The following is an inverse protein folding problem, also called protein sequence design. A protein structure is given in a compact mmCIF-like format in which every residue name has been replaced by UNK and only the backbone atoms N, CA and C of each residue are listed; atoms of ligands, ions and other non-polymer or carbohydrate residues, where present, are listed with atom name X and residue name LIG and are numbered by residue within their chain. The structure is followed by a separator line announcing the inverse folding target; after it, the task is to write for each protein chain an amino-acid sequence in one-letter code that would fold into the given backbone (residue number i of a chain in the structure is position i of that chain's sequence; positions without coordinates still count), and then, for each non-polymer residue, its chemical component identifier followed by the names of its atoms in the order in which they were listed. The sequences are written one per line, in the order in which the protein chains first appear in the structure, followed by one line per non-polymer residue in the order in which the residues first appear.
data_IF_517899988304
#
_entry.id   IF_517899988304
#
_cell.length_a   1.000
_cell.length_b   1.000
_cell.length_c   1.000
_cell.angle_alpha   90.00
_cell.angle_beta   90.00
_cell.angle_gamma   90.00
#
_symmetry.space_group_name_H-M   'P 1'
#
loop_
_entity.id
_entity.type
_entity.pdbx_description
1 polymer ?
#
# COMPACT_ATOMS: atom_id res chain seq x y z
N UNK A 1 -11.52 49.44 35.03
CA UNK A 1 -10.46 49.23 36.28
C UNK A 1 -10.47 47.68 36.78
N UNK A 2 -9.52 47.30 36.82
CA UNK A 2 -8.79 46.12 37.20
C UNK A 2 -7.13 46.02 36.56
N UNK A 3 -5.97 45.77 37.64
CA UNK A 3 -4.82 46.38 37.04
C UNK A 3 -4.08 45.09 37.06
N UNK A 4 -2.43 45.67 36.45
CA UNK A 4 -1.66 44.49 35.94
C UNK A 4 -0.69 43.59 36.89
N UNK A 5 0.12 43.21 36.41
CA UNK A 5 1.62 42.58 36.74
C UNK A 5 1.56 41.12 37.33
N UNK A 6 2.15 40.09 36.73
CA UNK A 6 3.81 40.21 37.17
C UNK A 6 4.50 39.45 36.46
N UNK A 7 6.01 40.07 36.47
CA UNK A 7 6.79 39.18 34.92
C UNK A 7 7.39 38.09 36.15
N UNK A 8 7.87 36.93 35.29
CA UNK A 8 9.28 36.31 35.79
C UNK A 8 10.26 35.80 34.31
N UNK A 9 11.43 37.02 34.05
CA UNK A 9 12.45 36.45 33.05
C UNK A 9 13.41 36.03 33.38
N UNK A 10 14.14 34.72 33.76
CA UNK A 10 15.22 34.01 34.02
C UNK A 10 15.37 32.61 32.99
N UNK A 11 16.25 32.66 31.98
CA UNK A 11 17.12 32.99 31.59
C UNK A 11 18.24 31.71 32.70
N UNK A 12 18.62 30.96 32.06
CA UNK A 12 20.29 29.73 32.77
C UNK A 12 20.55 29.18 31.56
N UNK A 13 21.65 28.90 31.42
CA UNK A 13 22.68 28.20 30.74
C UNK A 13 22.32 27.31 29.74
N UNK A 14 23.87 27.42 28.48
CA UNK A 14 23.83 26.72 27.02
C UNK A 14 24.89 25.65 28.13
N UNK A 15 25.19 24.23 27.65
CA UNK A 15 26.34 23.42 27.55
C UNK A 15 26.26 23.03 26.08
N UNK A 16 27.43 23.36 25.43
CA UNK A 16 28.48 22.98 24.55
C UNK A 16 28.80 21.19 25.09
N UNK A 17 28.59 20.78 24.57
CA UNK A 17 29.04 19.36 24.41
C UNK A 17 29.94 18.99 22.89
N UNK A 18 30.87 18.93 22.49
CA UNK A 18 31.97 18.83 21.51
C UNK A 18 32.86 17.95 21.47
N UNK A 19 33.64 17.06 20.58
CA UNK A 19 34.77 15.96 20.94
C UNK A 19 34.19 14.60 21.37
N UNK A 20 34.46 13.27 21.09
CA UNK A 20 35.87 13.37 20.24
C UNK A 20 35.91 12.54 18.84
N UNK A 21 36.85 12.57 18.25
CA UNK A 21 37.35 12.04 16.84
C UNK A 21 38.30 11.17 16.84
N UNK A 22 38.39 9.74 16.87
CA UNK A 22 39.36 8.62 16.73
C UNK A 22 39.37 8.17 15.42
N UNK A 23 40.13 8.84 14.78
CA UNK A 23 41.37 7.63 13.64
C UNK A 23 42.62 7.28 14.33
N UNK A 24 42.21 5.67 13.71
CA UNK A 24 43.83 4.90 13.79
C UNK A 24 43.26 4.01 12.34
N UNK A 25 44.09 3.79 11.62
CA UNK A 25 44.78 3.17 10.23
C UNK A 25 45.36 2.54 10.36
N UNK A 26 45.57 1.38 9.56
CA UNK A 26 46.78 0.46 9.02
C UNK A 26 46.58 -0.10 7.76
N UNK A 27 47.64 -0.27 6.65
CA UNK A 27 48.00 -0.53 5.82
C UNK A 27 48.41 -2.07 5.61
N UNK A 28 47.95 -2.35 4.35
CA UNK A 28 48.48 -3.53 3.54
C UNK A 28 47.78 -3.99 2.59
N UNK A 29 47.73 -4.28 1.45
CA UNK A 29 49.22 -4.79 0.73
C UNK A 29 49.03 -6.24 0.09
N UNK A 30 48.82 -6.40 -1.08
CA UNK A 30 48.57 -7.46 -1.48
C UNK A 30 49.50 -8.60 -1.70
N UNK A 31 49.41 -9.86 -1.84
CA UNK A 31 49.43 -10.54 -3.30
C UNK A 31 48.81 -11.56 -3.55
N UNK A 32 48.54 -11.97 -4.79
CA UNK A 32 48.10 -12.94 -5.62
C UNK A 32 49.05 -13.97 -5.28
N UNK A 33 48.21 -15.57 -5.16
CA UNK A 33 48.33 -16.66 -5.61
C UNK A 33 47.72 -17.52 -6.61
N UNK A 34 48.20 -17.88 -7.80
CA UNK A 34 47.66 -18.76 -8.66
C UNK A 34 47.84 -20.36 -8.34
N UNK A 35 47.26 -21.40 -8.43
CA UNK A 35 47.66 -22.40 -8.91
C UNK A 35 45.68 -23.36 -9.28
N UNK A 36 45.49 -23.45 -10.62
CA UNK A 36 46.30 -24.26 -11.59
C UNK A 36 46.22 -26.08 -11.27
N UNK A 37 44.83 -26.19 -11.11
CA UNK A 37 44.28 -27.44 -12.31
C UNK A 37 45.19 -28.65 -12.45
N UNK A 38 44.33 -29.66 -12.22
CA UNK A 38 44.40 -31.02 -12.80
C UNK A 38 43.55 -31.82 -13.32
N UNK A 39 43.18 -32.73 -14.33
CA UNK A 39 42.01 -33.25 -15.14
C UNK A 39 42.38 -34.87 -15.55
N UNK A 40 41.40 -35.48 -15.21
CA UNK A 40 40.78 -36.85 -16.10
C UNK A 40 39.96 -37.09 -15.26
N UNK A 41 38.92 -37.16 -16.16
CA UNK A 41 38.42 -38.48 -17.27
C UNK A 41 38.39 -39.63 -16.89
N UNK A 42 37.00 -39.94 -16.97
CA UNK A 42 36.46 -41.46 -17.56
C UNK A 42 35.45 -41.37 -17.74
N UNK A 43 35.43 -41.82 -19.46
CA UNK A 43 34.12 -41.79 -19.71
C UNK A 43 33.45 -43.80 -19.53
N UNK A 44 32.48 -44.14 -20.05
CA UNK A 44 32.17 -44.59 -21.05
C UNK A 44 30.59 -45.13 -20.30
N UNK A 45 29.42 -44.49 -21.08
CA UNK A 45 28.33 -44.72 -21.94
C UNK A 45 27.50 -45.84 -22.12
N UNK A 46 26.34 -46.18 -22.65
CA UNK A 46 25.61 -46.63 -23.40
C UNK A 46 24.65 -47.79 -22.86
N UNK A 47 23.58 -48.36 -23.52
CA UNK A 47 22.75 -48.27 -24.65
C UNK A 47 21.46 -49.55 -24.46
N UNK A 48 20.61 -49.44 -25.40
CA UNK A 48 19.86 -48.44 -25.96
C UNK A 48 18.13 -48.68 -25.97
N UNK A 49 17.19 -48.65 -26.70
CA UNK A 49 15.77 -48.86 -27.19
C UNK A 49 14.66 -47.83 -26.72
N UNK A 50 14.49 -46.90 -27.50
CA UNK A 50 13.24 -46.83 -28.29
C UNK A 50 12.26 -47.83 -28.60
N UNK A 51 11.22 -47.10 -28.42
CA UNK A 51 10.48 -47.54 -29.88
C UNK A 51 9.41 -46.13 -30.22
N UNK A 52 8.74 -46.19 -31.40
CA UNK A 52 8.18 -44.70 -31.01
C UNK A 52 6.35 -45.31 -31.80
N UNK A 53 5.94 -43.78 -32.01
CA UNK A 53 4.20 -44.09 -32.31
C UNK A 53 4.27 -42.75 -33.09
N UNK A 54 4.29 -42.77 -34.34
CA UNK A 54 3.48 -41.54 -35.43
C UNK A 54 1.93 -41.85 -35.14
N UNK A 55 1.55 -41.20 -34.54
CA UNK A 55 -0.15 -40.62 -34.12
C UNK A 55 -0.57 -39.37 -34.87
N UNK A 56 -0.52 -39.39 -36.33
CA UNK A 56 -1.25 -38.37 -37.26
C UNK A 56 -2.35 -38.34 -36.76
N UNK A 57 -3.14 -37.17 -36.68
CA UNK A 57 -4.46 -36.83 -36.28
C UNK A 57 -4.77 -35.65 -36.99
N UNK A 58 -5.73 -35.54 -38.27
CA UNK A 58 -6.12 -34.25 -39.04
C UNK A 58 -7.08 -33.56 -37.99
N UNK A 59 -6.72 -32.26 -38.38
CA UNK A 59 -7.23 -30.77 -37.84
C UNK A 59 -9.20 -31.39 -38.38
N UNK A 60 -9.97 -30.98 -37.86
CA UNK A 60 -10.81 -30.12 -38.22
C UNK A 60 -10.66 -28.51 -37.83
N UNK A 61 -10.46 -27.51 -38.74
CA UNK A 61 -9.98 -26.61 -38.44
C UNK A 61 -11.36 -26.18 -38.12
N UNK A 62 -11.77 -25.82 -37.12
CA UNK A 62 -13.26 -25.37 -35.94
C UNK A 62 -12.72 -24.06 -36.98
N UNK A 63 -13.97 -23.03 -37.04
CA UNK A 63 -14.14 -21.51 -37.44
C UNK A 63 -13.68 -21.12 -36.61
N UNK A 64 -12.91 -20.30 -36.48
CA UNK A 64 -12.91 -19.07 -35.45
C UNK A 64 -13.57 -17.77 -35.84
N UNK A 65 -14.40 -18.01 -34.63
CA UNK A 65 -15.70 -17.23 -34.53
C UNK A 65 -14.70 -15.43 -34.56
N UNK A 66 -14.94 -14.47 -35.10
CA UNK A 66 -14.01 -13.29 -34.56
C UNK A 66 -14.18 -12.86 -33.40
N UNK A 67 -12.76 -13.24 -32.62
CA UNK A 67 -13.35 -12.59 -31.26
C UNK A 67 -14.08 -11.18 -30.69
N UNK A 68 -15.15 -11.22 -30.04
CA UNK A 68 -16.05 -9.40 -30.40
C UNK A 68 -15.04 -8.97 -29.17
N UNK A 69 -14.72 -7.53 -29.95
CA UNK A 69 -13.37 -7.05 -29.15
C UNK A 69 -14.40 -6.32 -27.27
N UNK A 70 -13.99 -7.43 -27.03
CA UNK A 70 -14.75 -6.89 -25.07
C UNK A 70 -14.91 -4.99 -25.33
N UNK A 71 -16.09 -4.39 -25.32
CA UNK A 71 -15.87 -3.60 -25.12
C UNK A 71 -15.73 -2.99 -23.48
N UNK A 72 -15.14 -2.11 -23.51
CA UNK A 72 -14.74 -1.63 -22.23
C UNK A 72 -15.14 -1.23 -21.11
N UNK A 73 -15.70 -1.99 -20.14
CA UNK A 73 -16.42 -2.32 -19.24
C UNK A 73 -16.27 -1.30 -18.15
N UNK A 74 -17.15 0.17 -18.19
CA UNK A 74 -16.98 1.02 -17.04
C UNK A 74 -16.49 1.06 -15.95
N UNK A 75 -16.05 1.32 -15.02
CA UNK A 75 -15.69 0.77 -13.58
C UNK A 75 -16.82 1.04 -12.81
N UNK A 76 -17.45 -0.28 -12.40
CA UNK A 76 -18.64 -0.01 -11.50
C UNK A 76 -18.33 0.59 -10.02
N UNK A 77 -19.29 1.72 -10.01
CA UNK A 77 -19.38 2.44 -8.78
C UNK A 77 -19.62 1.57 -7.48
N UNK A 78 -18.94 0.84 -6.57
CA UNK A 78 -19.52 0.39 -5.19
C UNK A 78 -20.04 0.88 -4.21
N UNK A 79 -20.57 0.78 -2.95
CA UNK A 79 -21.64 1.92 -1.92
C UNK A 79 -20.34 0.82 -0.56
N UNK A 80 -20.92 2.19 0.04
CA UNK A 80 -20.23 1.55 1.53
C UNK A 80 -21.07 0.09 1.48
N UNK A 81 -20.24 -0.54 2.16
CA UNK A 81 -20.67 -1.64 2.69
C UNK A 81 -20.38 -2.73 1.57
N UNK A 82 -19.83 -2.39 0.56
CA UNK A 82 -19.73 -3.52 -1.08
C UNK A 82 -18.46 -3.99 -1.08
N UNK A 83 -18.12 -4.61 -0.99
CA UNK A 83 -16.38 -5.70 -1.34
C UNK A 83 -16.07 -5.62 -2.70
N UNK A 84 -15.09 -4.87 -3.28
CA UNK A 84 -14.04 -5.05 -4.67
C UNK A 84 -12.94 -5.88 -4.11
N UNK A 85 -12.57 -6.89 -4.90
CA UNK A 85 -11.18 -7.70 -5.11
C UNK A 85 -10.85 -7.15 -6.03
N UNK A 86 -8.90 -6.64 -5.16
CA UNK A 86 -8.43 -5.83 -6.51
C UNK A 86 -6.66 -6.50 -6.46
N UNK A 87 -6.34 -6.28 -7.43
CA UNK A 87 -5.05 -7.25 -7.68
C UNK A 87 -3.82 -6.03 -7.17
N UNK A 88 -2.79 -6.96 -6.72
CA UNK A 88 -1.55 -5.89 -6.84
C UNK A 88 -0.66 -5.85 -7.90
N UNK A 89 0.45 -5.64 -7.85
CA UNK A 89 1.36 -5.53 -8.78
C UNK A 89 1.56 -6.60 -9.24
N UNK A 90 1.38 -7.72 -8.69
CA UNK A 90 1.42 -8.94 -8.83
C UNK A 90 -0.33 -9.98 -8.53
N UNK A 91 -0.06 -11.09 -9.32
CA UNK A 91 -1.52 -11.84 -9.79
C UNK A 91 -1.58 -12.10 -8.73
N UNK A 92 -0.60 -12.96 -7.73
CA UNK A 92 -0.72 -13.35 -6.33
C UNK A 92 -1.23 -12.71 -5.32
N UNK A 93 -0.76 -10.92 -5.15
CA UNK A 93 -1.39 -10.21 -4.32
C UNK A 93 -2.84 -10.13 -4.38
N UNK A 94 -3.79 -10.71 -4.33
CA UNK A 94 -5.01 -10.34 -4.31
C UNK A 94 -5.80 -9.46 -3.01
N UNK A 95 -6.40 -8.34 -2.52
CA UNK A 95 -7.10 -7.96 -1.72
C UNK A 95 -7.97 -7.68 -1.86
N UNK A 96 -9.55 -8.20 -1.17
CA UNK A 96 -10.77 -8.30 -0.80
C UNK A 96 -10.84 -6.57 0.37
N UNK A 97 -11.04 -5.15 -0.32
CA UNK A 97 -11.57 -4.13 0.37
C UNK A 97 -12.75 -3.90 0.23
N UNK A 98 -13.24 -3.72 1.65
CA UNK A 98 -14.68 -3.41 1.81
C UNK A 98 -14.74 -1.66 2.92
N UNK A 99 -15.46 -0.86 2.01
CA UNK A 99 -15.61 0.30 2.81
C UNK A 99 -16.66 0.11 3.74
N UNK A 100 -16.95 0.18 5.16
CA UNK A 100 -17.11 -0.45 6.38
C UNK A 100 -18.25 0.58 6.85
N UNK A 101 -17.83 2.00 6.95
CA UNK A 101 -18.31 2.76 7.31
C UNK A 101 -17.22 4.20 7.27
N UNK A 102 -18.22 5.32 7.13
CA UNK A 102 -17.48 6.65 6.85
C UNK A 102 -18.37 7.40 8.03
N UNK A 103 -16.60 8.13 8.15
CA UNK A 103 -16.86 8.74 9.75
C UNK A 103 -16.78 10.67 9.65
N UNK A 104 -17.96 11.27 9.44
CA UNK A 104 -18.15 12.22 8.96
C UNK A 104 -18.90 13.43 9.61
N UNK A 105 -18.56 14.30 10.55
CA UNK A 105 -17.04 14.94 11.14
C UNK A 105 -16.25 12.97 11.79
N UNK A 106 -15.01 12.50 11.45
CA UNK A 106 -14.39 12.10 12.27
C UNK A 106 -14.23 13.12 13.95
N UNK A 107 -14.44 12.55 15.25
CA UNK A 107 -13.59 12.79 16.05
C UNK A 107 -11.59 12.66 16.43
N UNK A 108 -11.15 13.71 16.75
CA UNK A 108 -9.70 13.66 17.14
C UNK A 108 -9.35 13.70 18.48
N UNK A 109 -8.33 13.83 19.06
CA UNK A 109 -7.82 14.28 20.35
C UNK A 109 -7.49 15.85 20.39
N UNK A 110 -6.72 16.27 21.21
CA UNK A 110 -6.15 17.35 21.70
C UNK A 110 -5.52 18.12 20.97
N UNK A 111 -4.36 17.03 20.57
CA UNK A 111 -3.34 17.32 19.50
C UNK A 111 -3.66 17.76 18.09
N UNK A 112 -4.95 16.75 17.53
CA UNK A 112 -5.74 16.96 16.41
C UNK A 112 -6.42 17.55 15.89
N UNK A 113 -5.36 18.95 14.94
CA UNK A 113 -6.67 20.23 14.86
C UNK A 113 -6.33 20.10 13.40
N UNK A 114 -7.51 20.14 12.23
CA UNK A 114 -7.68 20.03 10.95
C UNK A 114 -7.57 21.56 10.89
N UNK A 115 -6.80 21.69 9.74
CA UNK A 115 -6.38 23.25 8.57
C UNK A 115 -7.53 24.06 8.86
N UNK A 116 -7.03 25.33 8.74
CA UNK A 116 -8.23 25.92 8.77
C UNK A 116 -9.35 26.08 7.57
N UNK A 117 -10.81 25.97 8.27
CA UNK A 117 -11.71 25.51 6.71
C UNK A 117 -11.76 24.78 6.34
N UNK A 118 -10.89 23.46 7.35
CA UNK A 118 -11.29 21.79 6.89
C UNK A 118 -11.94 21.38 8.19
N UNK A 119 -12.13 20.29 8.04
CA UNK A 119 -12.46 18.77 9.18
C UNK A 119 -11.83 17.57 8.77
N UNK A 120 -11.76 16.59 9.91
CA UNK A 120 -11.09 15.15 9.51
C UNK A 120 -12.49 14.43 9.06
N UNK A 121 -11.93 13.71 8.36
CA UNK A 121 -13.30 12.13 7.66
C UNK A 121 -12.19 11.21 8.17
N UNK A 122 -12.63 10.41 8.48
CA UNK A 122 -12.41 8.87 8.65
C UNK A 122 -13.01 7.55 7.69
N UNK A 123 -12.03 6.76 7.01
CA UNK A 123 -12.92 5.72 6.10
C UNK A 123 -12.34 4.81 6.50
N UNK A 124 -13.27 4.16 7.48
CA UNK A 124 -12.66 2.78 7.75
C UNK A 124 -12.98 1.88 6.71
N UNK A 125 -11.92 0.77 6.80
CA UNK A 125 -11.68 -0.50 6.07
C UNK A 125 -12.00 -1.87 6.37
N UNK A 126 -11.91 -2.27 5.93
CA UNK A 126 -11.52 -3.98 6.35
C UNK A 126 -10.66 -4.51 4.74
N UNK A 127 -9.70 -5.03 4.79
CA UNK A 127 -9.04 -5.49 3.85
C UNK A 127 -8.77 -7.49 4.18
N UNK A 128 -9.34 -7.64 3.30
CA UNK A 128 -8.79 -9.33 3.43
C UNK A 128 -8.21 -9.85 2.79
N UNK A 129 -6.47 -10.29 3.03
CA UNK A 129 -6.26 -10.66 1.71
C UNK A 129 -6.53 -12.56 1.64
N UNK A 130 -7.12 -12.39 0.12
CA UNK A 130 -7.21 -13.19 -0.83
C UNK A 130 -6.86 -13.68 -1.64
N UNK A 131 -5.39 -13.68 -2.17
CA UNK A 131 -4.25 -13.66 -2.91
C UNK A 131 -3.53 -14.69 -1.78
N UNK A 132 -1.80 -15.42 -2.55
CA UNK A 132 -1.29 -16.20 -2.39
C UNK A 132 -0.19 -15.57 -2.08
N UNK A 133 0.16 -14.50 -2.37
CA UNK A 133 1.30 -13.99 -1.59
C UNK A 133 0.65 -12.70 -0.18
N UNK A 134 2.05 -12.43 0.45
CA UNK A 134 1.35 -12.01 1.84
C UNK A 134 1.49 -10.31 1.23
N UNK A 135 0.23 -9.81 1.38
CA UNK A 135 -0.21 -7.79 1.53
C UNK A 135 0.99 -7.59 3.05
N UNK A 136 1.65 -6.53 2.25
CA UNK A 136 2.41 -5.67 3.23
C UNK A 136 2.60 -4.17 2.50
N UNK A 137 1.44 -3.39 2.67
CA UNK A 137 2.02 -2.01 2.19
C UNK A 137 1.37 -0.74 3.88
N UNK A 138 1.32 0.31 3.35
CA UNK A 138 0.93 1.49 4.06
C UNK A 138 -0.47 2.21 3.10
N UNK A 139 -1.48 1.54 3.87
CA UNK A 139 -2.99 1.84 3.49
C UNK A 139 -3.27 2.91 2.72
N UNK A 140 -2.63 4.31 3.53
CA UNK A 140 -3.29 5.49 3.74
C UNK A 140 -2.21 6.03 2.36
N UNK A 141 -1.19 5.57 1.47
CA UNK A 141 -0.67 5.68 0.27
C UNK A 141 -1.49 5.88 -0.94
N UNK A 142 -2.07 4.37 -0.93
CA UNK A 142 -3.03 4.43 -2.10
C UNK A 142 -4.71 4.79 -2.01
N UNK A 143 -5.01 5.40 -0.84
CA UNK A 143 -6.44 6.03 -0.58
C UNK A 143 -6.47 7.39 -1.14
N UNK A 144 -7.84 7.60 -1.89
CA UNK A 144 -8.22 9.31 -2.37
C UNK A 144 -9.75 9.40 -2.01
N UNK A 145 -9.75 10.62 -1.10
CA UNK A 145 -11.27 10.74 -1.04
C UNK A 145 -11.54 12.26 -1.81
N UNK A 146 -12.44 11.81 -2.79
CA UNK A 146 -13.00 13.29 -3.85
C UNK A 146 -14.37 13.60 -2.77
N UNK A 147 -13.81 15.01 -2.85
CA UNK A 147 -15.07 16.01 -2.29
C UNK A 147 -15.52 17.01 -2.92
N UNK A 148 -16.35 17.61 -2.45
CA UNK A 148 -16.95 18.82 -3.55
C UNK A 148 -16.54 19.06 -4.85
N UNK A 149 -16.09 20.07 -5.80
CA UNK A 149 -16.16 20.46 -6.54
C UNK A 149 -15.01 19.59 -7.48
N UNK A 150 -14.90 17.80 -6.79
CA UNK A 150 -14.29 16.91 -7.87
C UNK A 150 -13.02 16.95 -7.10
N UNK A 151 -12.60 17.94 -5.77
CA UNK A 151 -11.29 17.53 -5.16
C UNK A 151 -11.03 16.40 -4.01
N UNK A 152 -9.64 16.53 -4.66
CA UNK A 152 -9.01 15.08 -3.85
C UNK A 152 -8.08 15.35 -2.87
N UNK A 153 -8.63 14.05 -1.51
CA UNK A 153 -7.34 14.56 -0.45
C UNK A 153 -6.76 13.24 -0.47
N UNK A 154 -5.64 13.46 0.08
CA UNK A 154 -5.04 12.28 0.26
C UNK A 154 -5.11 11.60 1.74
N UNK A 155 -4.42 10.36 1.94
CA UNK A 155 -4.19 10.44 3.79
C UNK A 155 -3.66 11.32 4.50
N UNK A 156 -4.18 11.34 6.09
CA UNK A 156 -3.55 12.34 6.19
C UNK A 156 -2.95 11.13 7.59
N UNK A 157 -2.24 12.24 8.84
CA UNK A 157 -1.90 11.19 9.87
C UNK A 157 -2.39 12.15 10.81
N UNK A 158 -3.55 11.30 12.12
CA UNK A 158 -3.99 12.09 13.27
C UNK A 158 -2.81 11.12 14.27
N UNK A 159 -3.02 11.37 15.79
CA UNK A 159 -2.34 11.30 16.79
C UNK A 159 -3.05 10.18 17.69
N UNK A 160 -4.54 10.34 17.72
CA UNK A 160 -5.40 10.54 18.95
C UNK A 160 -7.01 9.94 17.78
N UNK A 161 -7.72 9.42 18.68
CA UNK A 161 -9.16 8.85 18.03
C UNK A 161 -8.84 7.63 16.87
N UNK A 162 -10.36 7.34 16.39
CA UNK A 162 -10.26 5.78 15.97
C UNK A 162 -9.20 5.65 14.33
N UNK A 163 -8.59 7.04 13.75
CA UNK A 163 -7.36 6.73 12.99
C UNK A 163 -6.13 6.53 13.55
N UNK A 164 -5.94 6.35 14.88
CA UNK A 164 -4.42 6.29 15.20
C UNK A 164 -3.64 4.74 15.64
N UNK A 165 -4.59 3.93 15.42
CA UNK A 165 -4.27 2.58 15.62
C UNK A 165 -3.10 2.32 14.79
N UNK A 166 -2.46 2.69 13.81
CA UNK A 166 -1.17 2.57 12.85
C UNK A 166 -1.73 1.56 11.66
N UNK A 167 -3.06 1.60 11.79
CA UNK A 167 -3.57 0.61 10.20
C UNK A 167 -3.47 1.27 9.08
N UNK A 168 -3.33 2.80 8.85
CA UNK A 168 -3.19 3.85 7.89
C UNK A 168 -1.53 4.32 7.54
N UNK A 169 -0.54 3.62 8.51
CA UNK A 169 0.87 3.57 8.45
C UNK A 169 1.33 2.33 7.79
N UNK A 170 0.53 1.26 8.70
CA UNK A 170 1.29 -0.03 8.07
C UNK A 170 0.66 -1.13 8.30
N UNK A 171 0.43 -2.21 7.43
CA UNK A 171 -0.74 -3.60 7.49
C UNK A 171 0.22 -4.43 6.60
N UNK A 172 0.33 -5.58 7.48
CA UNK A 172 0.79 -7.14 7.14
C UNK A 172 -0.07 -7.75 7.07
N UNK A 173 -0.61 -8.79 5.74
CA UNK A 173 -1.80 -9.95 6.13
C UNK A 173 -0.90 -11.22 5.54
N UNK A 174 -0.59 -12.16 5.98
CA UNK A 174 -0.58 -13.62 5.40
C UNK A 174 -2.17 -14.13 4.75
N UNK A 175 -2.23 -14.71 3.74
CA UNK A 175 -3.04 -15.32 2.87
C UNK A 175 -4.08 -15.45 3.94
N UNK A 176 -5.59 -15.37 3.55
CA UNK A 176 -6.53 -15.58 4.39
C UNK A 176 -6.89 -14.23 5.52
N UNK A 177 -5.99 -13.57 6.09
CA UNK A 177 -6.14 -12.96 7.42
C UNK A 177 -6.67 -11.34 7.29
N UNK A 178 -7.28 -10.87 7.89
CA UNK A 178 -7.83 -9.44 7.41
C UNK A 178 -7.85 -8.62 8.74
N UNK A 179 -7.47 -7.64 8.31
CA UNK A 179 -7.77 -5.95 9.25
C UNK A 179 -8.54 -5.41 9.10
N UNK A 180 -9.45 -4.64 10.12
CA UNK A 180 -9.91 -3.65 9.98
C UNK A 180 -9.31 -2.47 10.68
N UNK A 181 -9.54 -1.08 10.05
CA UNK A 181 -8.78 0.24 10.73
C UNK A 181 -9.24 1.13 9.95
N UNK A 182 -8.61 2.36 10.25
CA UNK A 182 -9.57 3.54 9.90
C UNK A 182 -8.29 4.42 9.03
N UNK A 183 -8.49 4.91 8.15
CA UNK A 183 -8.05 5.99 7.40
C UNK A 183 -8.73 7.37 7.43
N UNK A 184 -7.33 8.78 8.04
CA UNK A 184 -7.83 9.96 8.22
C UNK A 184 -7.63 10.62 6.85
N UNK A 185 -8.58 11.63 6.74
CA UNK A 185 -8.07 12.80 5.39
C UNK A 185 -9.18 13.75 5.89
N UNK A 186 -8.23 14.95 5.56
CA UNK A 186 -8.82 16.25 5.67
C UNK A 186 -9.91 16.70 4.28
N UNK A 187 -11.28 17.39 4.32
CA UNK A 187 -11.71 18.21 3.72
C UNK A 187 -11.90 19.27 4.25
N UNK A 188 -13.06 19.74 2.79
CA UNK A 188 -13.22 21.10 3.52
C UNK A 188 -14.30 21.21 4.46
N UNK A 189 -14.64 21.96 4.68
CA UNK A 189 -15.40 22.17 6.53
C UNK A 189 -16.80 22.14 6.53
N UNK A 190 -17.16 22.65 5.19
CA UNK A 190 -18.65 22.43 4.61
C UNK A 190 -18.78 21.19 3.36
N UNK A 191 -17.99 21.02 2.89
CA UNK A 191 -17.68 19.97 1.45
C UNK A 191 -18.70 19.01 1.24
N UNK A 192 -18.97 18.29 0.54
CA UNK A 192 -20.36 17.06 0.43
C UNK A 192 -18.78 15.98 0.17
N UNK A 193 -18.86 14.52 0.75
CA UNK A 193 -18.26 13.48 0.04
C UNK A 193 -18.66 13.20 -1.33
N UNK A 194 -17.98 12.90 -1.84
CA UNK A 194 -18.09 12.25 -3.09
C UNK A 194 -17.92 10.50 -3.20
N UNK A 195 -16.89 10.17 -4.06
CA UNK A 195 -15.96 8.55 -3.19
C UNK A 195 -15.03 8.31 -2.74
N UNK A 196 -14.34 7.46 -2.60
CA UNK A 196 -13.69 6.91 -2.00
C UNK A 196 -12.86 6.22 -2.99
N UNK A 197 -11.55 6.71 -3.15
CA UNK A 197 -10.74 5.30 -4.23
C UNK A 197 -9.72 4.93 -3.57
N UNK A 198 -9.69 3.31 -3.88
CA UNK A 198 -7.91 2.52 -3.15
C UNK A 198 -7.19 1.63 -4.65
N UNK A 199 -6.36 2.10 -4.38
CA UNK A 199 -5.40 1.32 -5.26
C UNK A 199 -4.27 0.64 -4.43
N UNK A 200 -4.12 -0.88 -4.90
CA UNK A 200 -2.83 -1.90 -4.22
C UNK A 200 -1.93 -1.13 -4.37
N UNK A 201 -0.53 -1.76 -3.68
CA UNK A 201 0.84 -1.42 -3.59
C UNK A 201 1.32 0.21 -4.12
N UNK A 202 0.62 0.50 -2.32
CA UNK A 202 0.81 2.00 -2.60
C UNK A 202 0.33 3.02 -3.29
N UNK A 203 -0.50 2.46 -4.11
CA UNK A 203 -1.24 3.62 -5.38
C UNK A 203 -0.41 2.91 -7.06
N UNK A 204 0.66 2.20 -6.94
CA UNK A 204 0.88 1.99 -7.99
C UNK A 204 0.28 0.84 -9.16
N UNK A 205 -0.42 0.18 -8.43
CA UNK A 205 -1.33 -1.31 -9.33
C UNK A 205 -1.98 -0.52 -9.81
N UNK A 206 -2.71 -1.47 -11.29
CA UNK A 206 -3.27 -1.04 -12.34
C UNK A 206 -4.63 -0.84 -11.81
N UNK A 207 -5.04 -1.44 -11.22
CA UNK A 207 -6.83 -1.51 -10.53
C UNK A 207 -6.85 -0.74 -9.19
N UNK A 208 -7.66 0.30 -9.64
CA UNK A 208 -8.28 0.98 -8.21
C UNK A 208 -10.11 0.26 -8.31
N UNK A 209 -10.14 -0.03 -7.02
CA UNK A 209 -11.44 0.23 -6.27
C UNK A 209 -12.05 1.61 -5.99
N UNK A 210 -13.60 1.68 -6.51
CA UNK A 210 -13.96 3.18 -6.38
C UNK A 210 -15.57 2.76 -5.40
N UNK A 211 -16.07 3.50 -4.41
CA UNK A 211 -17.14 3.63 -3.61
C UNK A 211 -17.57 4.66 -3.90
N UNK A 212 -19.22 4.73 -3.58
CA UNK A 212 -19.49 6.35 -3.70
C UNK A 212 -19.66 6.33 -1.73
N UNK A 213 -19.93 7.39 -1.61
CA UNK A 213 -19.51 7.97 -0.03
C UNK A 213 -21.08 9.04 -0.12
N UNK A 214 -22.20 8.56 -0.91
CA UNK A 214 -22.82 8.98 -0.48
C UNK A 214 -24.28 8.29 -0.56
N UNK A 215 -25.39 7.80 -0.18
CA UNK A 215 -26.80 6.81 -0.16
C UNK A 215 -26.88 6.59 -1.46
#
# INVERSE_FOLDING_TARGET
MWAASSLSRLLILACIGALTLTLLGACGGSPRTKTAADAAANTTAAEESLLADEGASDQPADKAEPAEEAEPVAPTVAKVGDAITLTGQDDAERVKVTVVEVLDPMPTGEFDSPASGKRYVGIVLRLTNVGSSSYSDSPSNGAVVVYGDDRQAQGTIVLEGPCSDGFSSTLKLAPGESGKGCLPFEVGATSTLKRFKFTLASGFADETGLWSLRD
#
